data_IF_861699261081
#
_entry.id   IF_861699261081
#
_cell.length_a   1.000
_cell.length_b   1.000
_cell.length_c   1.000
_cell.angle_alpha   90.00
_cell.angle_beta   90.00
_cell.angle_gamma   90.00
#
_symmetry.space_group_name_H-M   'P 1'
#
loop_
_entity.id
_entity.type
_entity.pdbx_description
1 polymer ?
#
# COMPACT_ATOMS: atom_id res chain seq x y z
N UNK A 1 5.74 19.04 -12.87
CA UNK A 1 5.43 17.95 -12.34
C UNK A 1 6.13 16.58 -13.80
N UNK A 2 6.50 15.46 -13.39
CA UNK A 2 6.89 14.03 -13.76
C UNK A 2 6.77 13.13 -12.94
N UNK A 3 6.13 11.79 -13.36
CA UNK A 3 5.27 10.40 -12.81
C UNK A 3 6.82 9.75 -13.41
N UNK A 4 8.20 8.95 -12.50
CA UNK A 4 9.02 8.15 -12.95
C UNK A 4 9.03 7.25 -12.10
N UNK A 5 9.78 6.03 -12.26
CA UNK A 5 10.34 5.17 -11.78
C UNK A 5 11.05 5.78 -10.40
N UNK A 6 10.89 5.08 -9.01
CA UNK A 6 11.92 5.39 -8.30
C UNK A 6 13.17 4.49 -7.96
N UNK A 7 14.36 5.14 -7.83
CA UNK A 7 15.74 5.08 -7.69
C UNK A 7 16.14 4.52 -6.44
N UNK A 8 17.47 4.69 -6.27
CA UNK A 8 18.46 4.00 -5.06
C UNK A 8 18.27 6.06 -4.56
N UNK A 9 18.89 6.63 -5.52
CA UNK A 9 18.90 8.17 -4.80
C UNK A 9 17.92 9.01 -4.39
N UNK A 10 16.55 8.19 -4.71
CA UNK A 10 15.18 8.85 -4.17
C UNK A 10 15.10 8.21 -2.46
N UNK A 11 15.38 7.17 -2.21
CA UNK A 11 15.21 6.40 -1.29
C UNK A 11 14.58 7.30 0.60
N UNK A 12 16.01 8.13 0.77
CA UNK A 12 15.59 8.98 2.07
C UNK A 12 14.63 9.89 2.04
N UNK A 13 14.24 10.34 0.63
CA UNK A 13 13.46 11.10 0.25
C UNK A 13 12.48 10.93 0.70
N UNK A 14 12.07 9.76 0.10
CA UNK A 14 10.79 9.02 -0.11
C UNK A 14 10.32 8.57 1.62
N UNK A 15 11.30 7.45 2.28
CA UNK A 15 10.66 7.14 3.33
C UNK A 15 10.47 8.67 4.18
N UNK A 16 11.32 9.80 4.21
CA UNK A 16 10.75 11.02 4.98
C UNK A 16 9.21 11.75 4.08
N UNK A 17 9.35 11.71 3.53
CA UNK A 17 7.81 11.50 2.66
C UNK A 17 6.70 11.13 3.17
N UNK A 18 7.44 9.59 3.34
CA UNK A 18 5.97 8.46 3.79
C UNK A 18 5.69 9.24 5.49
N UNK A 19 7.07 8.85 5.77
CA UNK A 19 7.11 8.96 7.23
C UNK A 19 6.08 10.64 7.97
N UNK A 20 6.16 11.43 7.28
CA UNK A 20 6.07 12.67 7.42
C UNK A 20 4.13 12.64 6.69
N UNK A 21 3.82 12.05 5.80
CA UNK A 21 2.59 11.84 5.33
C UNK A 21 1.54 10.27 6.45
N UNK A 22 2.28 9.85 6.61
CA UNK A 22 1.49 8.98 8.04
C UNK A 22 1.52 9.22 9.13
N UNK A 23 2.64 10.03 9.76
CA UNK A 23 2.99 10.49 11.14
C UNK A 23 1.54 10.49 12.01
N UNK A 24 1.06 10.03 12.69
CA UNK A 24 -0.07 10.22 13.98
C UNK A 24 -1.42 9.94 13.32
N UNK A 25 -1.74 9.58 12.26
CA UNK A 25 -2.49 9.19 11.07
C UNK A 25 -3.79 8.25 11.55
N UNK A 26 -2.84 6.72 11.49
CA UNK A 26 -3.24 5.57 12.08
C UNK A 26 -2.98 5.12 13.80
N UNK A 27 -1.97 5.24 13.77
CA UNK A 27 -1.01 5.09 14.82
C UNK A 27 -0.47 6.15 15.49
N UNK A 28 0.27 6.15 17.02
CA UNK A 28 1.04 7.13 17.36
C UNK A 28 2.37 7.28 16.56
N UNK A 29 2.88 7.93 15.72
CA UNK A 29 4.10 7.91 14.94
C UNK A 29 3.63 7.21 13.73
N UNK A 30 4.39 6.69 13.32
CA UNK A 30 4.17 5.59 11.58
C UNK A 30 5.15 4.58 11.67
N UNK A 31 5.07 3.41 10.66
CA UNK A 31 5.13 2.54 10.10
C UNK A 31 5.36 2.30 8.86
N UNK A 32 4.99 3.38 8.37
CA UNK A 32 4.84 2.76 6.94
C UNK A 32 6.71 2.92 5.97
N UNK A 33 6.99 3.80 6.78
CA UNK A 33 8.32 4.47 6.11
C UNK A 33 9.50 3.59 6.26
N UNK A 34 9.02 2.68 7.45
CA UNK A 34 9.94 1.76 7.83
C UNK A 34 10.14 0.20 6.66
N UNK A 35 8.59 0.36 6.42
CA UNK A 35 8.04 -0.80 6.08
C UNK A 35 8.68 -0.50 4.44
N UNK A 36 8.40 0.36 3.73
CA UNK A 36 9.02 0.81 2.39
C UNK A 36 10.50 0.45 2.05
N UNK A 37 11.20 1.36 3.44
CA UNK A 37 12.82 0.86 4.07
C UNK A 37 12.72 -1.18 3.52
N UNK A 38 12.50 -1.60 4.18
CA UNK A 38 12.31 -2.86 4.46
C UNK A 38 12.48 -3.48 3.30
N UNK A 39 10.68 -3.09 2.69
CA UNK A 39 10.28 -3.65 1.36
C UNK A 39 11.33 -3.64 0.22
N UNK A 40 12.24 -2.94 0.15
CA UNK A 40 13.17 -2.45 -1.04
C UNK A 40 14.42 -3.69 -1.12
N UNK A 41 14.61 -4.61 -0.08
CA UNK A 41 15.34 -5.81 0.19
C UNK A 41 14.42 -6.84 -0.21
N UNK A 42 13.53 -7.22 0.26
CA UNK A 42 12.50 -8.11 0.39
C UNK A 42 12.40 -8.73 -1.36
N UNK A 43 12.26 -9.47 -1.22
CA UNK A 43 11.88 -10.56 -3.13
C UNK A 43 10.32 -10.14 -3.36
N UNK A 44 9.50 -9.99 -2.60
CA UNK A 44 8.56 -9.52 -3.15
C UNK A 44 8.53 -8.05 -3.40
N UNK A 45 9.31 -7.55 -3.50
CA UNK A 45 9.12 -5.67 -3.99
C UNK A 45 8.91 -6.05 -5.81
N UNK A 46 8.36 -5.05 -5.91
CA UNK A 46 7.84 -4.99 -7.40
C UNK A 46 8.46 -3.68 -7.85
N UNK A 47 9.76 -3.83 -7.58
CA UNK A 47 10.39 -1.93 -8.35
C UNK A 47 9.98 -1.94 -9.54
N UNK A 48 9.37 -2.58 -10.87
CA UNK A 48 8.64 -2.08 -12.15
C UNK A 48 7.41 -1.29 -11.50
N UNK A 49 6.84 -1.39 -10.79
CA UNK A 49 5.73 -0.61 -10.09
C UNK A 49 6.18 0.61 -9.19
N UNK A 50 7.58 0.76 -8.01
CA UNK A 50 7.68 1.66 -7.71
C UNK A 50 7.93 3.00 -8.19
N UNK A 51 6.71 4.38 -8.17
CA UNK A 51 6.57 5.30 -8.61
C UNK A 51 6.93 6.20 -7.58
N UNK A 52 7.58 7.83 -8.23
CA UNK A 52 7.21 9.12 -7.82
C UNK A 52 7.11 10.18 -8.28
N UNK A 53 6.29 10.97 -7.42
CA UNK A 53 6.10 12.36 -8.60
C UNK A 53 7.02 13.63 -8.23
N UNK A 54 7.51 13.99 -9.00
CA UNK A 54 8.69 15.03 -9.20
C UNK A 54 7.66 16.39 -9.36
N UNK A 55 7.74 17.37 -8.12
CA UNK A 55 7.87 18.54 -8.83
C UNK A 55 8.87 19.48 -8.62
N UNK A 56 9.35 20.04 -9.14
CA UNK A 56 10.29 21.35 -9.44
C UNK A 56 12.21 20.75 -8.50
N UNK A 57 12.21 20.00 -8.76
CA UNK A 57 13.32 18.62 -8.65
C UNK A 57 12.80 17.78 -7.05
N UNK A 58 11.79 18.12 -6.45
CA UNK A 58 11.26 17.71 -5.27
C UNK A 58 10.30 16.38 -5.31
N UNK A 59 10.55 15.10 -4.59
CA UNK A 59 9.47 14.48 -4.57
C UNK A 59 8.08 14.75 -3.59
N UNK A 60 7.04 14.57 -4.25
CA UNK A 60 5.83 15.29 -3.54
C UNK A 60 4.59 13.86 -3.59
N UNK A 61 5.24 12.93 -4.41
CA UNK A 61 4.41 11.70 -3.98
C UNK A 61 4.99 10.16 -4.24
N UNK A 62 4.87 9.31 -3.50
CA UNK A 62 5.45 7.92 -3.28
C UNK A 62 4.03 7.05 -3.81
N UNK A 63 4.57 6.07 -4.49
CA UNK A 63 3.40 4.50 -4.53
C UNK A 63 4.94 3.38 -4.92
N UNK A 64 4.05 2.06 -4.22
CA UNK A 64 4.70 1.11 -4.01
C UNK A 64 3.80 -0.17 -4.07
N UNK A 65 4.14 -0.94 -4.98
CA UNK A 65 3.65 -2.73 -4.71
C UNK A 65 4.44 -3.77 -4.71
N UNK A 66 3.63 -4.72 -3.80
CA UNK A 66 4.19 -5.66 -3.83
C UNK A 66 3.75 -7.22 -4.35
N UNK A 67 4.49 -8.13 -4.02
CA UNK A 67 3.94 -9.49 -4.22
C UNK A 67 3.37 -9.79 -3.14
N UNK A 68 1.90 -10.83 -3.07
CA UNK A 68 1.56 -11.52 -2.04
C UNK A 68 1.10 -12.78 -2.11
N UNK A 69 0.17 -13.37 -1.80
CA UNK A 69 -0.45 -14.84 -1.93
C UNK A 69 -1.61 -14.74 -1.63
N UNK A 70 -2.87 -15.79 -2.16
CA UNK A 70 -4.27 -16.00 -2.18
C UNK A 70 -4.36 -17.61 -1.58
N UNK A 71 -4.38 -17.61 -0.18
CA UNK A 71 -4.44 -19.79 -0.09
C UNK A 71 -6.03 -19.11 -0.45
N UNK A 72 -6.21 -20.93 -1.45
CA UNK A 72 -7.23 -21.10 -1.56
C UNK A 72 -7.04 -22.94 -1.36
N UNK A 73 -8.56 -23.83 -1.35
CA UNK A 73 -8.33 -24.97 -1.02
C UNK A 73 -7.64 -25.81 -2.48
N UNK A 74 -8.25 -24.99 -3.37
CA UNK A 74 -7.37 -26.01 -4.97
C UNK A 74 -5.48 -25.08 -4.54
N UNK A 75 -4.91 -24.68 -3.83
CA UNK A 75 -3.79 -24.15 -3.90
C UNK A 75 -3.37 -22.55 -3.64
N UNK A 76 -2.11 -22.46 -3.87
CA UNK A 76 -1.81 -20.55 -3.74
C UNK A 76 -1.82 -20.12 -5.12
N UNK A 77 -2.60 -18.71 -5.04
CA UNK A 77 -2.15 -18.25 -6.26
C UNK A 77 -1.68 -16.59 -6.04
N UNK A 78 -0.41 -16.30 -6.66
CA UNK A 78 0.20 -14.97 -6.81
C UNK A 78 -0.46 -13.92 -6.56
N UNK A 79 -0.33 -13.00 -5.44
CA UNK A 79 -1.32 -11.67 -5.87
C UNK A 79 -0.18 -10.28 -5.94
N UNK A 80 -0.66 -9.18 -6.02
CA UNK A 80 -0.04 -8.28 -6.16
C UNK A 80 -0.88 -7.48 -5.36
N UNK A 81 0.06 -6.49 -4.14
CA UNK A 81 -1.06 -5.34 -3.40
C UNK A 81 -0.38 -3.81 -3.45
N UNK A 82 -1.35 -2.88 -3.60
CA UNK A 82 -0.94 -1.89 -3.60
C UNK A 82 -0.15 -1.09 -2.05
N UNK A 83 0.36 -0.36 -2.32
CA UNK A 83 0.67 0.46 -1.29
C UNK A 83 1.77 0.36 -0.46
N UNK A 84 2.76 1.22 0.46
CA UNK A 84 1.96 2.60 0.96
C UNK A 84 2.00 3.36 -0.38
N UNK A 85 1.35 4.02 -0.77
CA UNK A 85 0.64 5.53 -1.38
C UNK A 85 1.32 6.72 -0.51
N UNK A 86 1.94 8.21 -0.73
CA UNK A 86 1.82 8.66 0.21
C UNK A 86 2.09 10.27 -0.85
N UNK A 87 1.54 11.15 -0.33
CA UNK A 87 0.88 12.49 -1.22
C UNK A 87 1.69 13.74 -0.04
N UNK A 88 2.65 14.41 -0.28
CA UNK A 88 3.48 15.18 0.57
C UNK A 88 1.96 16.35 1.39
N UNK A 89 1.90 16.37 2.52
CA UNK A 89 0.59 16.98 3.31
C UNK A 89 0.16 18.44 2.39
N UNK A 90 0.85 19.10 2.13
CA UNK A 90 1.30 20.46 1.38
C UNK A 90 0.23 20.29 0.02
N UNK A 91 0.73 19.18 -0.57
CA UNK A 91 0.38 18.59 -1.92
C UNK A 91 -1.18 17.80 -2.05
N UNK A 92 -1.69 17.60 -1.01
CA UNK A 92 -2.69 16.45 -0.66
C UNK A 92 -4.10 17.42 -1.30
N UNK A 93 -5.27 16.61 -1.74
CA UNK A 93 -6.06 16.92 -1.90
C UNK A 93 -5.99 18.03 -3.88
N UNK A 94 -5.16 17.58 -4.35
CA UNK A 94 -4.54 18.34 -5.52
C UNK A 94 -4.96 16.92 -6.58
N UNK A 95 -5.64 15.95 -6.43
CA UNK A 95 -5.38 15.16 -7.27
C UNK A 95 -4.42 13.74 -7.57
N UNK A 96 -2.77 13.84 -6.80
CA UNK A 96 -2.13 13.73 -7.18
C UNK A 96 -1.59 12.34 -6.79
N UNK A 97 -2.42 11.69 -5.87
CA UNK A 97 -2.89 10.24 -5.65
C UNK A 97 -3.10 10.00 -6.52
N UNK A 98 -4.72 10.28 -7.13
CA UNK A 98 -5.22 9.67 -8.00
C UNK A 98 -4.39 9.48 -9.37
N UNK A 99 -3.86 10.04 -9.52
CA UNK A 99 -2.64 10.18 -10.72
C UNK A 99 -1.83 9.88 -10.51
N UNK A 100 -1.04 9.35 -9.35
CA UNK A 100 -0.41 7.68 -9.24
C UNK A 100 -0.78 6.26 -9.47
N UNK A 101 -2.34 6.38 -8.84
CA UNK A 101 -3.07 5.39 -9.07
C UNK A 101 -3.46 4.90 -10.22
N UNK A 102 -3.97 6.16 -11.12
CA UNK A 102 -4.58 6.03 -12.53
C UNK A 102 -2.82 4.95 -13.23
N UNK A 103 -1.85 5.98 -13.14
CA UNK A 103 -1.02 5.68 -13.86
C UNK A 103 -0.29 4.44 -13.97
N UNK A 104 -0.15 3.68 -12.37
CA UNK A 104 0.97 2.26 -12.14
C UNK A 104 -0.44 1.47 -12.07
N UNK A 105 -2.03 1.61 -12.22
CA UNK A 105 -2.85 0.72 -12.34
C UNK A 105 -2.80 0.15 -14.54
N UNK A 106 -2.48 1.61 -14.50
CA UNK A 106 -2.19 1.23 -16.71
C UNK A 106 -0.95 -0.15 -17.08
N UNK A 107 -0.06 0.38 -15.53
CA UNK A 107 1.26 -0.59 -15.90
C UNK A 107 1.09 -2.06 -15.17
N UNK A 108 0.29 -1.81 -14.55
CA UNK A 108 0.08 -3.52 -13.65
C UNK A 108 -0.76 -4.03 -14.30
N UNK A 109 -1.82 -3.56 -15.45
CA UNK A 109 -2.26 -3.70 -16.63
C UNK A 109 -2.10 -4.11 -17.48
N UNK A 110 -0.94 -3.63 -17.72
CA UNK A 110 0.18 -3.71 -19.48
C UNK A 110 1.22 -4.77 -19.09
N UNK A 111 1.39 -5.21 -17.44
CA UNK A 111 2.80 -6.06 -17.12
C UNK A 111 1.49 -7.32 -17.20
N UNK A 112 0.47 -7.68 -17.77
CA UNK A 112 -0.36 -8.71 -17.48
C UNK A 112 -0.86 -9.47 -15.89
N UNK A 113 -0.73 -8.37 -15.18
CA UNK A 113 -1.19 -8.67 -13.61
C UNK A 113 -2.71 -8.56 -13.75
N UNK A 114 -3.32 -9.79 -13.22
CA UNK A 114 -4.64 -9.96 -13.58
C UNK A 114 -5.53 -9.19 -12.70
N UNK A 115 -4.99 -8.82 -11.40
CA UNK A 115 -5.76 -8.06 -10.67
C UNK A 115 -4.74 -7.55 -9.73
N UNK A 116 -5.47 -6.06 -8.67
CA UNK A 116 -4.59 -5.19 -7.46
C UNK A 116 -5.35 -5.77 -6.34
N UNK A 117 -4.46 -6.21 -5.37
CA UNK A 117 -5.32 -5.73 -3.46
C UNK A 117 -4.71 -4.21 -3.57
N UNK A 118 -5.90 -4.14 -2.07
CA UNK A 118 -5.75 -2.75 -1.74
C UNK A 118 -6.45 -2.98 -0.66
N UNK A 119 -5.52 -2.52 0.53
CA UNK A 119 -5.75 -2.31 1.74
C UNK A 119 -6.06 -0.89 2.48
N UNK A 120 -7.42 -0.52 2.58
CA UNK A 120 -7.86 1.21 2.63
C UNK A 120 -9.00 1.73 2.72
N UNK A 121 -9.32 2.84 2.27
CA UNK A 121 -10.80 3.76 2.59
C UNK A 121 -11.51 3.27 1.28
N UNK A 122 -13.07 2.28 1.56
CA UNK A 122 -13.50 2.32 0.14
C UNK A 122 -13.80 3.35 -1.01
N UNK A 123 -14.08 4.51 0.33
CA UNK A 123 -14.43 5.93 -0.52
C UNK A 123 -13.59 6.50 -1.54
N UNK A 124 -11.99 6.15 -1.03
CA UNK A 124 -10.92 6.70 -1.55
C UNK A 124 -10.75 5.75 -2.98
N UNK A 125 -10.83 4.40 -2.76
CA UNK A 125 -9.97 3.78 -3.67
C UNK A 125 -11.81 2.96 -4.97
N UNK A 126 -12.65 3.33 -4.35
CA UNK A 126 -14.10 2.71 -5.32
C UNK A 126 -13.58 3.74 -6.61
N UNK A 127 -13.38 5.23 -6.50
CA UNK A 127 -13.42 5.50 -7.63
C UNK A 127 -12.04 5.01 -8.67
N UNK A 128 -11.27 4.01 -8.29
CA UNK A 128 -10.32 3.48 -9.36
C UNK A 128 -10.83 2.09 -9.55
N UNK A 129 -11.81 2.16 -9.57
CA UNK A 129 -12.97 0.56 -10.27
C UNK A 129 -12.15 -0.62 -8.81
N UNK A 130 -11.87 -0.72 -7.97
CA UNK A 130 -11.69 -1.25 -6.66
C UNK A 130 -13.25 -1.73 -5.94
N UNK A 131 -13.39 -2.47 -5.86
CA UNK A 131 -15.11 -3.15 -5.12
C UNK A 131 -14.01 -4.07 -3.74
N UNK A 132 -15.42 -4.17 -2.93
CA UNK A 132 -14.28 -5.29 -2.07
C UNK A 132 -14.15 -6.64 -2.70
N UNK A 133 -12.81 -7.19 -1.42
CA UNK A 133 -12.99 -8.84 -2.45
C UNK A 133 -13.60 -9.53 -1.80
N UNK A 134 -14.62 -9.59 -1.00
CA UNK A 134 -15.66 -10.10 -0.56
C UNK A 134 -16.47 -11.23 -1.57
N UNK A 135 -16.65 -9.97 -2.67
CA UNK A 135 -17.16 -10.09 -3.98
C UNK A 135 -16.60 -11.19 -5.17
N UNK A 136 -15.77 -11.61 -4.93
CA UNK A 136 -15.17 -12.42 -5.28
C UNK A 136 -14.49 -13.75 -4.30
N UNK A 137 -15.30 -13.59 -3.28
CA UNK A 137 -14.95 -14.72 -2.16
C UNK A 137 -13.38 -14.65 -1.34
N UNK A 138 -12.74 -13.15 -1.53
CA UNK A 138 -11.39 -13.07 -0.95
C UNK A 138 -11.44 -12.51 0.47
N UNK A 139 -10.90 -12.73 1.48
CA UNK A 139 -11.40 -12.09 2.21
C UNK A 139 -9.43 -12.10 3.17
N UNK A 140 -9.33 -11.52 4.30
CA UNK A 140 -8.22 -10.81 4.82
C UNK A 140 -8.27 -11.67 5.88
N UNK A 141 -7.17 -12.38 6.35
CA UNK A 141 -6.37 -13.59 7.33
C UNK A 141 -7.12 -12.78 8.18
N UNK A 142 -7.20 -13.42 9.36
CA UNK A 142 -7.81 -12.77 11.07
C UNK A 142 -9.21 -12.02 11.28
N UNK A 143 -9.66 -11.60 9.97
CA UNK A 143 -11.20 -11.25 9.37
C UNK A 143 -11.98 -11.90 9.59
N UNK A 144 -13.39 -11.88 10.27
CA UNK A 144 -14.42 -12.72 9.71
C UNK A 144 -15.18 -13.08 8.62
N UNK A 145 -15.36 -14.18 8.03
CA UNK A 145 -15.77 -14.62 6.82
C UNK A 145 -17.21 -14.07 6.39
N UNK A 146 -17.81 -14.12 8.11
CA UNK A 146 -19.53 -13.78 7.67
C UNK A 146 -19.68 -11.66 8.00
N UNK A 147 -18.63 -10.94 7.75
CA UNK A 147 -18.44 -9.45 7.72
C UNK A 147 -18.07 -8.77 6.81
N UNK A 148 -18.69 -7.97 6.33
CA UNK A 148 -18.14 -7.35 4.84
C UNK A 148 -16.85 -6.70 5.82
N UNK A 149 -15.78 -6.55 4.99
CA UNK A 149 -14.63 -5.87 5.36
C UNK A 149 -14.48 -5.11 3.90
N UNK A 150 -14.77 -3.58 4.00
CA UNK A 150 -15.02 -2.82 2.74
C UNK A 150 -13.67 -2.31 2.37
N UNK A 151 -12.77 -2.33 3.97
CA UNK A 151 -11.41 -1.79 3.78
C UNK A 151 -10.34 -2.68 2.85
N UNK A 152 -10.57 -4.06 2.85
CA UNK A 152 -9.87 -4.89 2.07
C UNK A 152 -10.78 -4.84 0.67
N UNK A 153 -10.02 -4.45 -0.45
CA UNK A 153 -10.56 -4.40 -1.97
C UNK A 153 -9.66 -4.79 -2.86
N UNK A 154 -10.38 -5.25 -4.12
CA UNK A 154 -9.71 -5.92 -5.52
C UNK A 154 -9.97 -4.64 -6.24
N UNK A 155 -9.35 -4.87 -7.27
CA UNK A 155 -9.46 -4.36 -8.78
C UNK A 155 -9.22 -5.65 -9.54
N UNK A 156 -10.09 -5.84 -10.40
CA UNK A 156 -9.88 -6.91 -11.50
C UNK A 156 -9.76 -6.38 -12.95
N UNK A 157 -8.33 -6.98 -13.40
CA UNK A 157 -8.15 -6.79 -15.13
C UNK A 157 -8.95 -7.90 -15.86
N UNK A 158 -8.50 -9.07 -15.40
CA UNK A 158 -8.78 -10.07 -16.30
C UNK A 158 -9.35 -11.50 -15.05
N UNK A 159 -10.99 -11.19 -15.05
CA UNK A 159 -11.68 -11.71 -14.53
C UNK A 159 -11.66 -13.31 -14.65
N UNK A 160 -10.73 -13.91 -15.91
CA UNK A 160 -10.63 -15.44 -15.72
C UNK A 160 -9.48 -15.93 -15.15
N UNK A 161 -8.91 -15.26 -14.15
CA UNK A 161 -7.62 -15.67 -13.29
C UNK A 161 -7.84 -15.25 -12.25
N UNK A 162 -9.43 -14.53 -11.54
CA UNK A 162 -9.68 -14.90 -10.38
C UNK A 162 -10.41 -16.37 -10.23
N UNK A 163 -9.95 -17.20 -8.79
CA UNK A 163 -10.59 -18.11 -8.61
C UNK A 163 -12.41 -18.24 -8.15
N UNK A 164 -13.29 -18.80 -8.27
CA UNK A 164 -14.52 -19.08 -7.67
C UNK A 164 -14.61 -19.45 -6.69
N UNK A 165 -13.92 -19.56 -5.56
CA UNK A 165 -13.60 -20.86 -4.86
C UNK A 165 -13.00 -19.43 -3.51
N UNK A 166 -13.78 -19.76 -1.95
CA UNK A 166 -13.55 -19.14 -1.01
C UNK A 166 -11.63 -19.01 -0.89
N UNK A 167 -11.04 -17.62 -1.15
CA UNK A 167 -9.94 -17.10 -0.66
C UNK A 167 -9.45 -16.45 0.24
N UNK A 168 -8.19 -17.03 1.14
CA UNK A 168 -7.49 -15.91 2.32
C UNK A 168 -6.54 -15.45 2.14
N UNK A 169 -6.52 -13.99 1.99
CA UNK A 169 -5.11 -13.45 1.47
C UNK A 169 -4.42 -13.02 3.06
N UNK A 170 -3.09 -13.13 3.12
CA UNK A 170 -2.50 -12.67 4.17
C UNK A 170 -1.07 -11.51 3.76
N UNK A 171 -1.04 -10.43 4.50
CA UNK A 171 -0.54 -9.57 4.21
C UNK A 171 1.56 -10.25 4.39
N UNK A 172 2.13 -10.13 3.77
CA UNK A 172 3.47 -10.43 3.65
C UNK A 172 4.13 -10.10 4.79
N UNK A 173 4.79 -11.06 5.41
CA UNK A 173 5.95 -10.37 7.12
C UNK A 173 6.49 -9.23 7.18
N UNK A 174 6.50 -8.48 5.85
CA UNK A 174 7.58 -7.14 5.79
C UNK A 174 6.39 -6.09 6.33
N UNK A 175 5.13 -6.50 6.11
CA UNK A 175 4.00 -5.37 6.72
C UNK A 175 4.10 -5.53 8.43
N UNK A 176 3.83 -6.61 8.70
CA UNK A 176 4.45 -7.13 10.60
C UNK A 176 5.62 -6.43 10.88
N UNK A 177 6.15 -5.21 11.17
CA UNK A 177 7.06 -4.99 11.74
C UNK A 177 7.00 -4.78 13.66
N UNK A 178 7.88 -4.82 14.16
CA UNK A 178 7.94 -4.36 15.79
C UNK A 178 8.38 -3.26 16.07
N UNK A 179 7.33 -3.08 17.25
CA UNK A 179 7.64 -1.37 17.32
C UNK A 179 9.69 -0.84 17.88
N UNK A 180 9.56 -1.54 18.20
CA UNK A 180 11.53 -1.40 18.82
C UNK A 180 12.74 -1.43 17.62
N UNK A 181 12.44 -1.93 16.84
CA UNK A 181 12.46 -1.99 15.40
C UNK A 181 12.00 -0.64 14.76
N UNK A 182 11.14 -0.17 14.31
CA UNK A 182 10.82 1.23 14.48
C UNK A 182 11.11 2.24 14.61
N UNK A 183 11.25 2.22 16.13
CA UNK A 183 11.60 2.81 17.09
C UNK A 183 13.16 3.50 16.74
N UNK A 184 13.87 2.46 16.32
CA UNK A 184 15.43 2.27 16.05
C UNK A 184 15.36 3.33 15.16
N UNK A 185 15.16 2.71 13.83
CA UNK A 185 15.00 3.30 12.65
C UNK A 185 14.22 4.35 12.10
N UNK A 186 13.39 4.79 13.19
CA UNK A 186 13.20 6.98 13.23
C UNK A 186 14.03 7.44 13.75
N UNK A 187 14.63 6.78 14.37
CA UNK A 187 16.01 7.75 15.37
C UNK A 187 16.87 8.39 14.49
N UNK A 188 16.74 8.16 13.05
CA UNK A 188 17.79 8.81 12.05
C UNK A 188 16.97 10.11 11.45
N UNK A 189 15.91 10.43 12.36
CA UNK A 189 14.94 11.34 11.61
C UNK A 189 14.91 12.05 12.05
N UNK A 190 14.54 13.34 12.28
CA UNK A 190 14.29 14.56 13.27
C UNK A 190 13.17 14.28 13.89
N UNK A 191 13.05 14.63 15.23
CA UNK A 191 12.13 13.66 16.57
C UNK A 191 11.18 14.75 16.29
N UNK A 192 10.14 13.49 15.96
CA UNK A 192 8.91 13.90 16.20
C UNK A 192 7.84 13.80 17.52
N UNK A 193 6.79 14.46 17.90
CA UNK A 193 6.24 13.58 19.01
C UNK A 193 4.83 12.78 18.42
N UNK A 194 5.62 11.57 19.25
CA UNK A 194 4.31 10.64 19.04
C UNK A 194 2.63 10.71 19.71
N UNK A 195 1.66 11.04 18.98
CA UNK A 195 0.28 11.45 19.59
C UNK A 195 -0.60 10.68 19.63
N UNK A 196 -1.38 10.14 20.43
CA UNK A 196 -2.54 9.15 20.90
C UNK A 196 -4.20 10.17 20.39
N UNK A 197 -4.24 10.03 19.48
CA UNK A 197 -5.54 10.47 18.92
C UNK A 197 -6.80 9.53 18.89
N UNK A 198 -8.14 10.65 19.37
CA UNK A 198 -8.93 9.57 19.02
C UNK A 198 -9.53 9.16 17.76
N UNK A 199 -8.85 10.04 16.50
CA UNK A 199 -9.27 9.22 14.56
C UNK A 199 -8.61 8.38 14.55
N UNK A 200 -7.67 7.82 15.70
CA UNK A 200 -6.88 6.53 14.92
C UNK A 200 -7.54 5.09 14.93
N UNK A 201 -7.06 4.24 14.43
CA UNK A 201 -7.31 2.96 14.24
C UNK A 201 -7.30 2.55 16.17
N UNK A 202 -8.32 1.86 16.59
CA UNK A 202 -8.75 0.72 17.87
C UNK A 202 -7.80 -0.21 17.42
N UNK A 203 -6.79 -1.00 18.12
CA UNK A 203 -6.56 -1.78 18.02
C UNK A 203 -7.30 -3.29 18.11
N UNK A 204 -7.38 -4.10 17.40
CA UNK A 204 -8.65 -4.80 17.38
C UNK A 204 -8.41 -6.25 18.02
#
# INVERSE_FOLDING_TARGET
MRIRLESENDYMEVEELVRDSFWNVYRPGAYEHFIVHNLRDDEIFLENLAYVIEEDGKIVGHINYSRGTISYESGIVPAVVLGPIAIKKSCQNHGLGSKLIDYTLQIAQGNDIPFVLVIGDENYYSRFGFVSASKYGLYLDGTDLDEENPFFMIRVFDESKVKKELGIFRNPDVFDVDDDEVDEFDSQFEYREKLVLDTQLKEL
#
